data_IF_607905406996
#
_entry.id   IF_607905406996
#
_cell.length_a   1.000
_cell.length_b   1.000
_cell.length_c   1.000
_cell.angle_alpha   90.00
_cell.angle_beta   90.00
_cell.angle_gamma   90.00
#
_symmetry.space_group_name_H-M   'P 1'
#
loop_
_entity.id
_entity.type
_entity.pdbx_description
1 polymer ?
#
# COMPACT_ATOMS: atom_id res chain seq x y z
N UNK A 1 11.11 -0.28 31.00
CA UNK A 1 11.56 0.42 29.66
C UNK A 1 12.44 -0.71 28.65
N UNK A 2 11.94 -1.03 27.47
CA UNK A 2 12.46 -1.49 26.70
C UNK A 2 12.59 -0.42 24.99
N UNK A 3 13.46 -0.10 24.99
CA UNK A 3 13.90 0.76 23.45
C UNK A 3 15.15 0.29 22.87
N UNK A 4 14.83 -0.04 21.41
CA UNK A 4 15.59 -0.48 20.45
C UNK A 4 16.50 1.04 19.71
N UNK A 5 17.49 0.86 19.37
CA UNK A 5 18.18 1.79 18.44
C UNK A 5 18.16 1.60 17.22
N UNK A 6 16.71 2.89 16.17
CA UNK A 6 16.43 2.34 15.16
C UNK A 6 16.48 3.75 14.34
N UNK A 7 16.90 3.36 13.02
CA UNK A 7 16.75 4.24 12.02
C UNK A 7 14.81 4.49 12.35
N UNK A 8 14.50 5.55 12.28
CA UNK A 8 12.93 5.70 12.65
C UNK A 8 12.03 6.50 11.78
N UNK A 9 13.22 6.72 10.58
CA UNK A 9 12.37 7.49 9.32
C UNK A 9 11.41 6.48 8.73
N UNK A 10 10.51 7.69 8.18
CA UNK A 10 8.80 7.33 7.92
C UNK A 10 9.04 7.75 6.61
N UNK A 11 8.18 6.74 5.71
CA UNK A 11 7.86 7.16 4.06
C UNK A 11 6.40 7.25 3.82
N UNK A 12 5.93 7.17 2.85
CA UNK A 12 4.30 7.76 2.66
C UNK A 12 3.43 7.04 3.05
N UNK A 13 4.12 5.44 2.46
CA UNK A 13 2.54 4.17 2.60
C UNK A 13 3.24 3.21 4.22
N UNK A 14 1.82 3.39 4.84
CA UNK A 14 2.30 2.59 6.51
C UNK A 14 3.18 1.24 6.38
N UNK A 15 2.06 0.65 4.94
CA UNK A 15 2.85 -1.10 5.12
C UNK A 15 4.49 -0.82 4.96
N UNK A 16 4.74 -0.02 4.01
CA UNK A 16 5.94 -0.05 3.09
C UNK A 16 6.91 0.67 4.29
N UNK A 17 6.61 1.43 4.80
CA UNK A 17 6.86 2.53 6.22
C UNK A 17 7.13 1.09 7.62
N UNK A 18 6.41 0.20 7.82
CA UNK A 18 6.96 -0.80 8.71
C UNK A 18 7.90 -1.68 8.12
N UNK A 19 7.78 -2.10 6.94
CA UNK A 19 8.79 -2.76 6.51
C UNK A 19 9.78 -2.19 6.24
N UNK A 20 10.14 -1.46 5.91
CA UNK A 20 11.46 -0.35 6.04
C UNK A 20 12.02 -0.65 7.21
N UNK A 21 11.76 0.18 8.35
CA UNK A 21 12.01 0.20 9.48
C UNK A 21 12.58 -1.66 10.01
N UNK A 22 11.80 -2.19 10.04
CA UNK A 22 11.86 -4.15 9.86
C UNK A 22 13.30 -4.42 9.36
N UNK A 23 13.09 -4.03 7.86
CA UNK A 23 14.49 -4.65 7.08
C UNK A 23 15.60 -3.82 7.48
N UNK A 24 15.13 -2.21 7.54
CA UNK A 24 16.83 -1.77 7.82
C UNK A 24 17.73 -1.94 8.93
N UNK A 25 16.80 -2.65 10.21
CA UNK A 25 17.09 -3.40 11.34
C UNK A 25 17.93 -4.51 11.36
N UNK A 26 17.24 -5.45 10.06
CA UNK A 26 18.08 -6.60 9.85
C UNK A 26 19.08 -6.31 8.51
N UNK A 27 20.00 -5.31 8.52
CA UNK A 27 20.78 -4.72 7.73
C UNK A 27 20.13 -4.58 6.29
N UNK A 28 19.12 -4.47 5.73
CA UNK A 28 18.44 -4.53 4.46
C UNK A 28 18.14 -2.82 4.61
N UNK A 29 18.63 -2.35 3.47
CA UNK A 29 18.42 -0.64 2.82
C UNK A 29 17.65 -0.79 1.85
N UNK A 30 16.03 -0.51 1.35
CA UNK A 30 15.75 -0.79 0.26
C UNK A 30 14.71 0.85 0.07
N UNK A 31 14.83 1.44 -1.07
CA UNK A 31 14.10 2.55 -1.08
C UNK A 31 12.45 2.07 -1.23
N UNK A 32 11.12 3.31 -0.22
CA UNK A 32 10.14 2.65 -0.68
C UNK A 32 9.64 2.27 -2.01
N UNK A 33 10.05 2.57 -2.83
CA UNK A 33 9.14 2.36 -4.38
C UNK A 33 10.12 0.44 -4.38
N UNK A 34 11.48 0.36 -4.45
CA UNK A 34 11.64 -1.09 -4.28
C UNK A 34 10.43 -2.14 -3.19
N UNK A 35 10.68 -1.92 -2.15
CA UNK A 35 9.86 -2.12 -1.04
C UNK A 35 8.19 -2.59 -1.36
N UNK A 36 7.66 -1.69 -2.12
CA UNK A 36 6.12 -1.63 -2.81
C UNK A 36 6.31 -1.91 -4.31
N UNK A 37 7.33 -2.55 -4.76
CA UNK A 37 7.81 -3.21 -6.26
C UNK A 37 7.47 -4.84 -6.16
N UNK A 38 8.90 -5.15 -5.00
CA UNK A 38 9.17 -6.16 -4.99
C UNK A 38 7.67 -6.92 -4.16
N UNK A 39 7.13 -6.10 -3.81
CA UNK A 39 6.14 -6.47 -2.84
C UNK A 39 4.70 -7.04 -3.58
N UNK A 40 4.99 -6.65 -5.07
CA UNK A 40 4.13 -6.84 -5.65
C UNK A 40 3.14 -5.95 -5.65
N UNK A 41 3.39 -4.78 -5.36
CA UNK A 41 2.19 -3.91 -4.24
C UNK A 41 0.81 -3.15 -5.39
N UNK A 42 1.45 -2.97 -6.37
CA UNK A 42 0.23 -2.13 -7.28
C UNK A 42 -0.79 -3.14 -7.49
N UNK A 43 -2.01 -2.42 -8.20
CA UNK A 43 -3.64 -3.14 -8.29
C UNK A 43 -4.47 -2.65 -8.49
N UNK A 44 -5.60 -2.76 -8.65
CA UNK A 44 -7.14 -1.79 -8.79
C UNK A 44 -7.97 -2.46 -8.47
N UNK A 45 -8.93 -1.62 -7.06
CA UNK A 45 -10.00 -2.17 -6.87
C UNK A 45 -10.95 -1.22 -6.84
N UNK A 46 -12.47 -1.32 -7.39
CA UNK A 46 -13.70 -0.68 -7.48
C UNK A 46 -14.41 -1.40 -6.61
N UNK A 47 -15.05 -0.70 -5.87
CA UNK A 47 -16.38 -1.58 -5.06
C UNK A 47 -17.27 -0.75 -4.44
N UNK A 48 -18.59 -1.32 -4.69
CA UNK A 48 -19.99 -0.66 -4.54
C UNK A 48 -20.88 -1.46 -4.00
N UNK A 49 -21.61 -0.90 -2.79
CA UNK A 49 -22.77 -1.91 -2.54
C UNK A 49 -23.59 -1.07 -2.02
N UNK A 50 -25.00 -1.73 -1.67
CA UNK A 50 -26.07 -0.73 -1.51
C UNK A 50 -25.80 -0.13 0.37
N UNK A 51 -24.96 -1.39 0.85
CA UNK A 51 -24.53 -1.55 2.05
C UNK A 51 -23.80 0.16 3.00
N UNK A 52 -22.86 0.54 1.54
CA UNK A 52 -21.94 1.53 1.40
C UNK A 52 -22.39 3.23 1.29
N UNK A 53 -21.88 3.89 2.15
CA UNK A 53 -22.63 5.08 1.57
C UNK A 53 -21.89 5.57 0.45
N UNK A 54 -20.62 5.61 0.22
CA UNK A 54 -20.26 5.70 -1.07
C UNK A 54 -19.39 4.49 -1.84
N UNK A 55 -18.78 4.43 -3.05
CA UNK A 55 -18.11 3.56 -3.72
C UNK A 55 -16.80 3.38 -3.25
N UNK A 56 -15.79 2.74 -3.17
CA UNK A 56 -14.81 2.83 -2.72
C UNK A 56 -13.52 2.31 -3.76
N UNK A 57 -12.33 2.90 -3.85
CA UNK A 57 -11.28 2.38 -4.62
C UNK A 57 -10.08 2.65 -3.78
N UNK A 58 -9.14 1.38 -4.16
CA UNK A 58 -8.19 1.27 -3.77
C UNK A 58 -7.28 1.07 -4.79
N UNK A 59 -6.18 1.49 -4.78
CA UNK A 59 -5.00 1.30 -5.57
C UNK A 59 -3.59 0.30 -5.82
N UNK A 60 -4.37 -0.99 -4.69
CA UNK A 60 -2.64 -1.72 -3.92
C UNK A 60 -3.29 -2.86 -4.13
N UNK A 61 -2.94 -3.95 -3.60
CA UNK A 61 -2.86 -5.23 -2.96
C UNK A 61 -3.68 -5.31 -1.92
N UNK A 62 -4.22 -6.59 -1.00
CA UNK A 62 -5.06 -6.63 0.00
C UNK A 62 -4.24 -6.00 0.89
N UNK A 63 -4.54 -5.52 2.16
CA UNK A 63 -3.35 -5.64 3.20
C UNK A 63 -2.71 -6.56 3.48
N UNK A 64 -1.38 -6.42 3.87
CA UNK A 64 -0.48 -7.89 4.45
C UNK A 64 -0.04 -8.40 3.17
N UNK A 65 -0.50 -8.67 2.53
CA UNK A 65 -0.58 -9.59 1.05
C UNK A 65 0.70 -8.53 0.19
N UNK A 66 1.16 -7.69 0.37
CA UNK A 66 2.34 -6.88 -0.06
C UNK A 66 3.24 -7.32 0.91
N UNK A 67 3.43 -7.28 2.33
CA UNK A 67 3.93 -8.10 3.06
C UNK A 67 4.47 -9.48 2.86
N UNK A 68 3.52 -10.42 2.65
CA UNK A 68 3.74 -11.50 2.42
C UNK A 68 4.85 -11.87 0.82
N UNK A 69 4.20 -11.05 0.00
CA UNK A 69 4.83 -10.86 -1.37
C UNK A 69 6.26 -10.85 -1.23
N UNK A 70 6.37 -9.30 -0.53
CA UNK A 70 8.19 -9.04 -0.60
C UNK A 70 8.80 -9.91 0.47
N UNK A 71 8.10 -10.73 1.62
CA UNK A 71 9.16 -11.38 2.40
C UNK A 71 9.26 -12.85 1.43
N UNK A 72 8.17 -13.13 0.83
CA UNK A 72 8.20 -14.57 -0.36
C UNK A 72 9.34 -14.41 -1.21
N UNK A 73 9.66 -13.19 -1.71
CA UNK A 73 10.47 -12.42 -3.19
C UNK A 73 12.08 -12.42 -2.31
N UNK A 74 12.35 -11.91 -1.60
CA UNK A 74 13.49 -11.71 -0.56
C UNK A 74 14.08 -12.81 0.08
N UNK A 75 13.15 -14.05 0.55
CA UNK A 75 13.46 -15.07 1.50
C UNK A 75 13.62 -14.93 2.81
N UNK A 76 12.49 -13.67 3.01
CA UNK A 76 12.98 -13.68 4.80
C UNK A 76 11.87 -14.14 5.59
N UNK A 77 12.43 -14.57 6.63
CA UNK A 77 11.55 -15.35 7.57
C UNK A 77 10.68 -14.50 8.24
N UNK A 78 9.36 -14.46 7.67
CA UNK A 78 8.37 -13.81 8.10
C UNK A 78 7.73 -14.82 9.31
N UNK A 79 7.57 -14.00 10.39
CA UNK A 79 6.78 -15.07 11.49
C UNK A 79 5.28 -13.85 11.79
N UNK A 80 4.55 -14.59 11.87
CA UNK A 80 2.75 -13.83 11.86
C UNK A 80 2.73 -14.55 13.24
N UNK A 81 1.93 -13.39 13.99
CA UNK A 81 1.36 -14.22 15.10
C UNK A 81 -0.24 -13.28 15.20
N UNK A 82 -1.11 -14.23 15.49
CA UNK A 82 -2.98 -13.34 15.43
C UNK A 82 -3.31 -14.01 16.66
N UNK A 83 -4.19 -13.22 17.92
CA UNK A 83 -4.74 -13.90 18.56
C UNK A 83 -6.04 -13.26 18.85
N UNK A 84 -7.36 -13.36 19.64
CA UNK A 84 -8.27 -12.58 20.30
C UNK A 84 -7.95 -12.40 21.53
N UNK A 85 -6.39 -12.89 22.66
CA UNK A 85 -6.64 -12.92 23.68
C UNK A 85 -5.88 -11.32 24.18
N UNK A 86 -6.06 -10.68 24.51
CA UNK A 86 -5.76 -9.57 25.03
C UNK A 86 -4.08 -9.73 25.57
N UNK A 87 -4.01 -10.62 26.54
CA UNK A 87 -2.62 -11.05 27.52
C UNK A 87 -1.40 -11.87 26.59
N UNK A 88 -2.05 -12.71 25.16
CA UNK A 88 -1.34 -13.09 24.04
C UNK A 88 -1.05 -12.25 23.36
N UNK A 89 -1.81 -11.47 22.71
CA UNK A 89 -1.91 -10.30 21.90
C UNK A 89 -0.41 -9.18 22.27
N UNK A 90 -0.33 -9.15 23.75
CA UNK A 90 0.94 -7.90 24.55
C UNK A 90 2.02 -9.02 24.47
N UNK A 91 2.12 -10.51 24.68
CA UNK A 91 3.22 -11.05 24.86
C UNK A 91 3.79 -11.35 23.04
N UNK A 92 3.38 -11.30 22.17
CA UNK A 92 3.29 -11.29 20.88
C UNK A 92 4.19 -10.10 20.17
N UNK A 93 4.78 -9.15 21.33
CA UNK A 93 4.77 -8.01 20.85
C UNK A 93 5.75 -8.11 21.68
N UNK A 94 5.83 -7.96 23.34
CA UNK A 94 6.65 -7.23 23.92
C UNK A 94 8.00 -8.87 23.86
N UNK A 95 7.93 -9.72 23.69
CA UNK A 95 8.89 -11.13 23.84
C UNK A 95 9.95 -10.49 22.66
N UNK A 96 9.59 -10.58 21.33
CA UNK A 96 10.59 -9.83 20.27
C UNK A 96 11.16 -8.72 20.95
N UNK A 97 10.29 -7.71 21.08
CA UNK A 97 11.06 -6.62 21.37
C UNK A 97 12.46 -6.64 23.08
N UNK A 98 11.87 -7.19 23.42
CA UNK A 98 12.73 -7.91 24.83
C UNK A 98 14.05 -9.11 23.99
N UNK A 99 13.76 -9.02 23.29
CA UNK A 99 14.87 -10.14 22.13
C UNK A 99 15.72 -9.43 21.41
N UNK A 100 15.53 -8.03 21.35
CA UNK A 100 15.87 -7.18 20.49
C UNK A 100 15.66 -6.71 19.13
N UNK A 101 14.54 -7.10 18.72
CA UNK A 101 14.06 -7.31 17.18
C UNK A 101 12.80 -6.19 17.06
N UNK A 102 12.78 -5.35 16.52
CA UNK A 102 11.32 -4.24 16.32
C UNK A 102 10.13 -5.49 15.80
N UNK A 103 8.78 -4.89 16.13
CA UNK A 103 7.46 -5.23 16.04
C UNK A 103 6.42 -4.57 14.77
N UNK A 104 6.02 -5.29 13.33
CA UNK A 104 5.19 -4.60 12.78
C UNK A 104 3.77 -4.69 13.29
N UNK A 105 2.48 -3.87 13.36
CA UNK A 105 1.85 -4.23 14.26
C UNK A 105 0.43 -3.86 13.05
N UNK A 106 -0.43 -4.75 12.35
CA UNK A 106 -1.46 -3.88 12.14
C UNK A 106 -2.79 -3.49 13.14
N UNK A 107 -3.05 -2.37 13.21
CA UNK A 107 -4.17 -1.99 13.70
C UNK A 107 -5.11 -0.40 13.06
N UNK A 108 -6.06 -0.44 13.97
CA UNK A 108 -7.05 0.60 13.70
C UNK A 108 -6.40 2.26 14.05
N UNK A 109 -6.10 3.29 12.97
CA UNK A 109 -5.45 4.24 13.45
C UNK A 109 -6.09 4.99 14.02
N UNK A 110 -7.55 4.73 13.92
CA UNK A 110 -8.36 6.16 14.76
C UNK A 110 -8.64 5.90 16.49
N UNK A 111 -7.79 4.79 17.19
CA UNK A 111 -7.66 4.31 18.26
C UNK A 111 -6.10 4.98 18.55
N UNK A 112 -5.50 5.44 17.81
CA UNK A 112 -3.87 6.19 18.24
C UNK A 112 -4.09 7.32 18.49
N UNK A 113 -2.97 7.96 19.30
CA UNK A 113 -2.97 8.76 20.34
C UNK A 113 -3.04 10.42 19.38
N UNK A 114 -1.83 9.78 18.43
CA UNK A 114 -1.25 11.01 17.87
C UNK A 114 -2.13 11.31 16.74
N UNK A 115 -2.83 10.20 15.65
CA UNK A 115 -3.65 9.96 14.99
C UNK A 115 -4.85 10.79 14.90
N UNK A 116 -4.58 12.11 14.06
CA UNK A 116 -5.67 13.70 14.07
C UNK A 116 -6.98 13.18 13.55
N UNK A 117 -6.74 12.11 12.35
CA UNK A 117 -8.66 11.68 12.36
C UNK A 117 -9.04 10.90 12.57
N UNK A 118 -9.74 10.70 13.62
CA UNK A 118 -10.74 9.64 14.18
C UNK A 118 -11.65 8.80 13.32
N UNK A 119 -11.30 9.09 11.84
CA UNK A 119 -11.94 7.59 10.93
C UNK A 119 -11.23 6.29 11.58
N UNK A 120 -12.11 5.09 11.32
CA UNK A 120 -11.86 3.93 11.58
C UNK A 120 -10.90 3.13 10.07
N UNK A 121 -9.79 2.69 10.04
CA UNK A 121 -9.11 2.08 9.63
C UNK A 121 -8.53 1.02 9.24
N UNK A 122 -9.00 -0.36 9.99
CA UNK A 122 -8.17 -1.09 10.48
C UNK A 122 -7.39 -2.07 9.38
N UNK A 123 -6.35 -1.49 8.49
CA UNK A 123 -5.80 -1.98 7.67
C UNK A 123 -4.00 -1.10 8.08
N UNK A 124 -4.50 -0.07 8.78
CA UNK A 124 -2.84 0.47 9.12
C UNK A 124 -1.81 -0.17 9.36
N UNK A 125 -0.57 0.34 9.38
CA UNK A 125 0.35 -1.26 9.86
C UNK A 125 1.58 0.01 10.11
N UNK A 126 1.80 -0.09 11.43
CA UNK A 126 3.29 0.34 11.66
C UNK A 126 4.15 -0.37 12.55
N UNK A 127 5.25 -0.29 12.69
CA UNK A 127 6.57 -0.60 13.20
C UNK A 127 6.46 -0.12 14.76
N UNK A 128 6.62 -1.27 15.71
CA UNK A 128 7.17 -0.84 17.03
C UNK A 128 8.36 -0.99 17.54
N UNK A 129 9.17 -0.04 18.54
CA UNK A 129 10.41 -0.24 18.48
C UNK A 129 10.83 -0.72 20.37
N UNK A 130 9.74 0.43 20.77
CA UNK A 130 9.83 0.32 22.25
C UNK A 130 8.42 0.34 23.19
N UNK A 131 8.67 0.21 24.47
CA UNK A 131 7.71 0.54 25.29
C UNK A 131 8.14 0.93 26.65
N UNK A 132 7.69 1.45 27.72
CA UNK A 132 7.87 1.59 28.95
C UNK A 132 6.14 0.93 29.63
N UNK A 133 6.23 1.30 31.14
CA UNK A 133 4.83 1.08 31.79
C UNK A 133 3.71 1.65 31.03
N UNK A 134 3.87 2.82 30.89
CA UNK A 134 2.68 3.86 29.95
C UNK A 134 2.24 3.66 28.61
N UNK A 135 3.52 3.96 27.89
CA UNK A 135 4.03 4.55 26.50
C UNK A 135 4.26 2.80 25.47
N UNK A 136 3.57 3.23 24.25
CA UNK A 136 4.60 2.67 22.99
C UNK A 136 5.40 3.23 22.14
N UNK A 137 6.21 3.48 21.61
CA UNK A 137 6.78 3.78 20.70
C UNK A 137 6.84 3.05 19.59
N UNK A 138 6.66 3.77 18.04
CA UNK A 138 6.27 3.45 17.15
C UNK A 138 7.12 4.77 16.04
N UNK A 139 6.89 3.75 15.17
CA UNK A 139 7.12 4.35 13.59
C UNK A 139 6.24 4.36 12.60
N UNK A 140 5.72 5.75 12.21
CA UNK A 140 4.38 5.82 10.97
C UNK A 140 5.06 6.45 9.78
N UNK A 141 4.24 6.59 9.00
CA UNK A 141 4.71 7.18 7.52
C UNK A 141 5.00 9.21 8.00
N UNK A 142 5.71 9.69 7.20
CA UNK A 142 5.97 10.92 7.20
C UNK A 142 4.91 12.13 7.75
N UNK A 143 3.99 11.50 6.97
CA UNK A 143 2.35 12.27 7.06
C UNK A 143 2.20 12.50 8.52
N UNK A 144 2.65 11.28 9.21
CA UNK A 144 2.38 11.55 11.02
C UNK A 144 3.50 11.81 11.89
N UNK A 145 4.28 12.18 11.22
CA UNK A 145 6.05 12.67 12.12
C UNK A 145 7.20 11.76 12.12
N UNK A 146 6.67 10.45 11.47
CA UNK A 146 7.73 9.29 11.12
C UNK A 146 8.09 8.85 12.81
N UNK A 147 8.70 9.26 13.75
CA UNK A 147 9.04 8.53 15.28
C UNK A 147 7.46 9.51 16.10
N UNK A 148 6.61 8.14 16.54
CA UNK A 148 5.24 8.98 17.13
C UNK A 148 5.60 7.39 18.22
N UNK A 149 4.35 8.25 19.76
CA UNK A 149 4.04 7.83 20.78
C UNK A 149 2.21 7.49 21.24
N UNK A 150 2.47 6.67 21.31
CA UNK A 150 0.89 6.30 21.89
C UNK A 150 0.53 5.44 23.20
N UNK A 151 -0.07 5.32 23.75
CA UNK A 151 -0.26 4.77 25.00
C UNK A 151 -0.59 3.36 25.12
N UNK A 152 -0.41 2.89 25.80
CA UNK A 152 -0.52 1.27 25.72
C UNK A 152 -2.05 0.85 25.63
N UNK A 153 -2.81 1.69 26.96
CA UNK A 153 -4.10 1.67 26.10
C UNK A 153 -4.62 1.63 24.77
N UNK A 154 -4.58 2.74 24.37
CA UNK A 154 -4.74 3.07 22.72
C UNK A 154 -4.32 2.20 21.82
N UNK A 155 -2.95 1.66 22.14
CA UNK A 155 -2.57 0.81 21.18
C UNK A 155 -3.31 -0.43 21.42
N UNK A 156 -3.55 -1.21 22.77
CA UNK A 156 -4.39 -1.94 22.80
C UNK A 156 -5.90 -2.31 22.43
N UNK A 157 -6.45 -1.00 22.71
CA UNK A 157 -7.42 -0.26 21.59
C UNK A 157 -8.13 -1.06 20.18
N UNK A 158 -6.55 -0.21 19.14
CA UNK A 158 -6.47 -0.18 17.97
C UNK A 158 -6.34 -1.78 17.57
N UNK A 159 -5.24 -2.03 17.98
CA UNK A 159 -5.30 -3.75 17.98
C UNK A 159 -6.08 -4.88 17.94
N UNK A 160 -6.88 -4.45 19.31
CA UNK A 160 -8.41 -4.99 19.14
C UNK A 160 -9.70 -4.69 18.34
N UNK A 161 -9.13 -3.58 17.52
CA UNK A 161 -10.40 -2.89 16.44
C UNK A 161 -11.08 -4.13 15.74
N UNK A 162 -12.59 -3.99 15.64
CA UNK A 162 -12.83 -5.20 15.11
C UNK A 162 -13.69 -4.34 13.14
N UNK A 163 -14.22 -4.50 12.64
CA UNK A 163 -14.24 -4.06 11.19
C UNK A 163 -13.90 -4.52 9.75
N UNK A 164 -13.51 -3.77 8.71
CA UNK A 164 -13.29 -4.25 7.37
C UNK A 164 -11.67 -3.73 7.36
N UNK A 165 -11.38 -4.54 7.06
CA UNK A 165 -10.04 -4.61 6.85
C UNK A 165 -8.73 -4.56 8.24
N UNK A 166 -9.71 -4.89 9.74
CA UNK A 166 -8.92 -5.30 10.82
C UNK A 166 -8.53 -6.84 11.04
N UNK A 167 -7.69 -7.12 11.89
CA UNK A 167 -7.00 -8.03 11.97
C UNK A 167 -6.49 -8.61 13.19
N UNK A 168 -6.43 -9.95 13.63
CA UNK A 168 -6.73 -10.36 15.29
C UNK A 168 -5.57 -10.19 15.77
N UNK A 169 -5.40 -9.31 16.59
CA UNK A 169 -4.12 -8.63 17.03
C UNK A 169 -3.17 -8.95 16.49
N UNK A 170 -2.99 -8.57 14.73
CA UNK A 170 -1.45 -9.19 14.26
C UNK A 170 0.02 -8.36 14.66
N UNK A 171 0.76 -9.04 14.62
CA UNK A 171 1.69 -8.84 14.90
C UNK A 171 2.46 -9.45 14.16
N UNK A 172 4.20 -8.85 13.81
CA UNK A 172 4.92 -9.90 13.06
C UNK A 172 6.38 -9.24 12.99
N UNK A 173 7.44 -10.18 13.09
CA UNK A 173 8.58 -9.83 12.41
C UNK A 173 9.39 -10.18 11.38
N UNK A 174 10.46 -9.90 10.91
CA UNK A 174 10.72 -9.94 9.85
C UNK A 174 12.62 -10.58 9.76
N UNK A 175 12.93 -11.66 9.68
CA UNK A 175 14.32 -11.84 9.74
C UNK A 175 15.04 -11.83 8.26
N UNK A 176 15.95 -11.22 7.88
CA UNK A 176 16.70 -11.30 6.91
C UNK A 176 17.90 -12.68 6.54
N UNK A 177 17.77 -13.38 5.93
CA UNK A 177 19.01 -14.02 5.23
C UNK A 177 20.47 -13.89 5.24
N UNK A 178 21.18 -14.60 5.55
CA UNK A 178 22.57 -14.12 5.34
C UNK A 178 22.72 -14.39 4.13
N UNK A 179 22.72 -14.80 3.26
CA UNK A 179 22.53 -14.69 1.56
C UNK A 179 21.40 -14.59 0.89
N UNK A 180 21.35 -13.30 0.58
CA UNK A 180 20.52 -12.64 -0.66
C UNK A 180 20.96 -13.13 -1.89
N UNK A 181 19.73 -13.52 -2.57
CA UNK A 181 19.64 -14.19 -4.58
C UNK A 181 19.85 -12.89 -4.87
N UNK A 182 20.39 -12.56 -6.01
CA UNK A 182 20.49 -11.05 -7.19
C UNK A 182 19.59 -10.59 -7.45
N UNK A 183 19.44 -9.24 -7.09
CA UNK A 183 18.20 -8.78 -7.63
C UNK A 183 17.45 -8.31 -8.29
N UNK A 184 18.35 -8.49 -9.22
CA UNK A 184 17.59 -9.00 -11.38
C UNK A 184 16.92 -10.04 -11.36
N UNK A 185 17.08 -11.21 -10.77
CA UNK A 185 16.07 -12.22 -10.72
C UNK A 185 14.33 -12.07 -9.82
N UNK A 186 14.62 -11.10 -8.69
CA UNK A 186 13.42 -11.31 -8.25
C UNK A 186 13.17 -9.66 -8.68
N UNK A 187 13.32 -8.75 -9.17
CA UNK A 187 13.02 -7.63 -9.77
C UNK A 187 11.60 -8.17 -10.94
N UNK A 188 12.49 -8.66 -12.19
CA UNK A 188 11.51 -9.15 -13.12
C UNK A 188 10.51 -10.55 -12.30
N UNK A 189 10.60 -11.03 -11.47
CA UNK A 189 9.92 -11.90 -11.03
C UNK A 189 8.45 -11.42 -10.27
N UNK A 190 8.97 -9.91 -9.76
CA UNK A 190 7.79 -9.27 -9.17
C UNK A 190 7.35 -8.25 -10.09
N UNK A 191 8.06 -8.04 -10.66
CA UNK A 191 7.02 -7.27 -12.03
C UNK A 191 6.29 -8.08 -13.07
N UNK A 192 6.71 -8.85 -13.17
CA UNK A 192 5.88 -10.43 -14.35
C UNK A 192 4.52 -10.39 -13.23
N UNK A 193 4.62 -10.63 -11.71
CA UNK A 193 3.51 -11.64 -11.00
C UNK A 193 2.60 -10.35 -11.02
N UNK A 194 3.17 -8.85 -10.77
CA UNK A 194 2.22 -8.20 -10.39
C UNK A 194 1.63 -7.75 -11.89
N UNK A 195 2.18 -8.06 -13.06
CA UNK A 195 1.41 -7.73 -14.27
C UNK A 195 0.09 -8.97 -14.51
N UNK A 196 0.71 -10.12 -14.61
CA UNK A 196 -0.45 -10.90 -14.42
C UNK A 196 -1.37 -11.11 -13.59
N UNK A 197 -1.21 -10.84 -12.04
CA UNK A 197 -2.47 -10.35 -11.57
C UNK A 197 -3.04 -9.56 -11.83
N UNK A 198 -2.65 -8.45 -12.25
CA UNK A 198 -3.49 -7.31 -12.81
C UNK A 198 -4.21 -7.44 -13.95
N UNK A 199 -3.64 -8.67 -15.30
CA UNK A 199 -4.45 -9.02 -16.58
C UNK A 199 -4.96 -9.60 -16.06
N UNK A 200 -5.13 -10.76 -15.46
CA UNK A 200 -6.20 -11.92 -15.09
C UNK A 200 -6.45 -11.85 -13.64
N UNK A 201 -7.36 -11.20 -13.48
CA UNK A 201 -8.05 -10.52 -11.98
C UNK A 201 -9.63 -11.60 -12.43
N UNK A 202 -9.45 -12.40 -10.85
CA UNK A 202 -10.67 -12.72 -10.13
C UNK A 202 -11.84 -12.87 -10.71
N UNK A 203 -11.85 -11.28 -10.61
CA UNK A 203 -13.43 -10.71 -10.77
C UNK A 203 -13.37 -9.43 -11.49
N UNK A 204 -14.28 -9.15 -12.19
CA UNK A 204 -14.58 -7.75 -13.03
C UNK A 204 -14.13 -6.41 -12.02
N UNK A 205 -13.99 -6.55 -11.15
CA UNK A 205 -13.34 -5.10 -10.04
C UNK A 205 -12.40 -4.90 -9.92
N UNK A 206 -11.39 -5.85 -9.97
CA UNK A 206 -10.19 -5.59 -9.86
C UNK A 206 -9.22 -5.38 -11.31
N UNK A 207 -7.98 -4.96 -11.12
CA UNK A 207 -7.16 -4.93 -12.34
C UNK A 207 -7.91 -3.67 -13.23
N UNK A 208 -7.10 -3.79 -14.01
CA UNK A 208 -7.64 -2.85 -15.55
C UNK A 208 -8.82 -3.46 -15.69
N UNK A 209 -9.80 -4.22 -15.91
CA UNK A 209 -11.40 -4.49 -15.47
C UNK A 209 -12.10 -3.40 -14.61
N UNK A 210 -11.24 -3.63 -13.39
CA UNK A 210 -12.05 -2.67 -12.22
C UNK A 210 -11.92 -1.43 -12.82
N UNK A 211 -11.10 -0.91 -13.52
CA UNK A 211 -10.80 0.76 -13.91
C UNK A 211 -11.53 1.18 -14.58
N UNK A 212 -11.94 0.31 -15.61
CA UNK A 212 -13.07 -0.13 -16.87
C UNK A 212 -14.13 0.21 -16.18
N UNK A 213 -14.27 -0.21 -15.16
CA UNK A 213 -15.84 -0.61 -14.37
C UNK A 213 -15.96 1.09 -13.91
N UNK A 214 -15.08 1.16 -12.85
CA UNK A 214 -14.89 2.90 -12.38
C UNK A 214 -14.89 4.11 -13.21
N UNK A 215 -14.53 3.55 -14.44
CA UNK A 215 -15.28 4.73 -15.62
C UNK A 215 -16.76 5.07 -16.25
N UNK A 216 -16.97 3.75 -15.84
CA UNK A 216 -18.48 3.44 -16.29
C UNK A 216 -19.56 4.28 -15.58
N UNK A 217 -18.85 3.62 -14.08
CA UNK A 217 -19.94 3.97 -12.80
C UNK A 217 -19.13 5.52 -12.04
N UNK A 218 -18.06 5.76 -12.29
CA UNK A 218 -17.76 7.15 -12.09
C UNK A 218 -19.18 8.12 -12.36
N UNK A 219 -19.75 8.12 -13.62
CA UNK A 219 -20.54 8.89 -14.45
C UNK A 219 -21.74 9.08 -13.36
N UNK A 220 -22.58 7.78 -12.40
CA UNK A 220 -23.82 7.95 -12.01
C UNK A 220 -23.24 8.77 -10.36
N UNK A 221 -21.88 9.07 -9.79
CA UNK A 221 -21.92 9.00 -8.50
C UNK A 221 -22.27 10.28 -8.21
N UNK A 222 -22.81 11.43 -8.69
CA UNK A 222 -23.95 12.35 -7.99
C UNK A 222 -25.10 11.87 -7.59
N UNK A 223 -25.69 10.52 -7.57
CA UNK A 223 -26.49 9.87 -7.61
C UNK A 223 -25.89 8.74 -6.00
N UNK A 224 -25.20 8.84 -5.84
CA UNK A 224 -25.11 7.61 -5.37
C UNK A 224 -25.00 8.77 -3.77
N UNK A 225 -25.24 9.55 -4.05
CA UNK A 225 -24.68 10.41 -2.34
C UNK A 225 -25.38 11.24 -1.88
N UNK A 226 -26.09 11.36 -0.89
CA UNK A 226 -26.55 12.87 -0.48
C UNK A 226 -25.70 14.27 -0.55
N UNK A 227 -24.39 13.26 -0.23
CA UNK A 227 -23.30 14.85 0.45
C UNK A 227 -22.28 14.85 -0.55
N UNK A 228 -22.63 15.36 -1.84
CA UNK A 228 -21.70 15.13 -3.09
C UNK A 228 -20.38 15.89 -2.78
N UNK A 229 -20.38 17.06 -2.26
CA UNK A 229 -18.95 17.70 -1.64
C UNK A 229 -18.23 16.83 -0.93
N UNK A 230 -18.78 16.50 0.33
CA UNK A 230 -18.23 15.74 0.93
C UNK A 230 -17.26 14.42 0.37
N UNK A 231 -18.15 13.25 0.24
CA UNK A 231 -17.70 12.22 -0.29
C UNK A 231 -16.87 12.20 -1.95
N UNK A 232 -17.03 12.72 -2.56
CA UNK A 232 -16.31 13.42 -3.83
C UNK A 232 -14.97 13.63 -3.50
N UNK A 233 -15.15 14.86 -2.78
CA UNK A 233 -13.58 15.21 -2.32
C UNK A 233 -12.82 14.44 -1.25
N UNK A 234 -13.84 13.43 -0.71
CA UNK A 234 -12.89 12.40 0.51
C UNK A 234 -12.56 11.41 -0.68
N UNK A 235 -13.15 10.63 -2.12
CA UNK A 235 -12.80 10.02 -2.63
C UNK A 235 -11.70 10.48 -3.55
N UNK A 236 -11.63 11.66 -3.55
CA UNK A 236 -10.03 12.24 -4.50
C UNK A 236 -9.08 12.05 -3.31
N UNK A 237 -9.38 12.78 -2.44
CA UNK A 237 -8.57 12.90 -1.52
C UNK A 237 -7.64 11.59 -1.37
N UNK A 238 -8.06 10.56 -0.86
CA UNK A 238 -7.98 9.23 -0.75
C UNK A 238 -7.30 8.32 -2.08
N UNK A 239 -7.11 9.22 -3.11
CA UNK A 239 -6.43 8.95 -4.75
C UNK A 239 -5.04 9.14 -4.50
N UNK A 240 -5.09 10.55 -3.95
CA UNK A 240 -3.92 11.59 -4.38
C UNK A 240 -2.99 11.48 -2.54
N UNK A 241 -3.92 11.32 -1.65
CA UNK A 241 -3.51 10.87 -0.16
C UNK A 241 -3.93 9.96 0.58
N UNK A 242 -3.71 10.25 2.41
CA UNK A 242 -3.49 8.47 2.51
C UNK A 242 -3.01 7.61 2.28
N UNK A 243 -1.52 7.60 2.31
CA UNK A 243 -0.54 6.84 2.30
C UNK A 243 -0.73 6.28 0.66
N UNK A 244 -1.04 6.79 -0.29
CA UNK A 244 -0.96 6.41 -1.80
C UNK A 244 0.87 6.70 -2.43
N UNK A 245 1.02 7.62 -1.78
CA UNK A 245 2.12 8.11 -2.57
C UNK A 245 1.89 9.24 -4.05
N UNK A 246 0.56 9.46 -3.73
CA UNK A 246 -0.30 10.19 -5.20
C UNK A 246 -0.53 9.20 -5.93
N UNK A 247 -1.34 9.51 -6.97
CA UNK A 247 -2.19 9.05 -8.29
C UNK A 247 -2.61 7.46 -7.86
N UNK A 248 -3.11 7.13 -7.05
CA UNK A 248 -3.93 5.93 -5.98
C UNK A 248 -2.65 4.61 -6.61
N UNK A 249 -1.18 4.97 -6.05
CA UNK A 249 -0.07 4.18 -5.71
C UNK A 249 0.54 4.41 -7.03
N UNK A 250 0.31 5.22 -8.21
CA UNK A 250 0.76 4.74 -9.58
C UNK A 250 2.46 5.72 -9.75
N UNK A 251 2.59 6.96 -8.21
CA UNK A 251 3.92 7.30 -8.38
C UNK A 251 4.83 6.24 -7.91
N UNK A 252 4.46 5.40 -6.72
CA UNK A 252 5.44 4.41 -6.33
C UNK A 252 5.67 3.41 -7.32
N UNK A 253 5.08 3.34 -7.89
CA UNK A 253 5.09 2.02 -9.10
C UNK A 253 5.64 2.37 -10.18
N UNK A 254 5.88 3.79 -10.87
CA UNK A 254 6.38 4.33 -11.67
C UNK A 254 7.75 4.63 -11.28
N UNK A 255 8.17 5.39 -9.85
CA UNK A 255 9.31 5.33 -9.45
C UNK A 255 9.75 3.86 -9.07
N UNK A 256 9.68 2.94 -8.78
CA UNK A 256 10.18 1.49 -8.67
C UNK A 256 10.56 0.90 -10.64
N UNK A 257 9.47 1.10 -11.05
CA UNK A 257 9.68 1.08 -12.37
C UNK A 257 11.31 1.78 -13.05
N UNK A 258 11.24 2.69 -12.39
CA UNK A 258 12.03 3.65 -13.32
C UNK A 258 13.65 3.59 -12.25
N UNK A 259 13.72 2.95 -10.94
CA UNK A 259 14.79 2.10 -10.52
C UNK A 259 15.71 0.95 -11.04
N UNK A 260 14.44 0.19 -11.34
CA UNK A 260 14.48 -0.97 -12.22
C UNK A 260 15.18 -0.89 -13.68
N UNK A 261 14.74 0.47 -14.27
CA UNK A 261 16.04 0.76 -15.32
C UNK A 261 17.60 0.64 -15.33
N UNK A 262 18.11 1.02 -14.07
CA UNK A 262 19.47 1.30 -14.01
C UNK A 262 19.88 -0.27 -14.06
N UNK A 263 19.09 -1.23 -13.36
CA UNK A 263 19.25 -2.53 -13.40
C UNK A 263 19.01 -3.53 -14.21
N UNK A 264 18.18 -3.33 -14.88
CA UNK A 264 17.64 -3.98 -16.05
C UNK A 264 17.71 -3.38 -17.26
N UNK A 265 18.24 -3.80 -18.61
CA UNK A 265 18.03 -3.16 -19.92
C UNK A 265 16.84 -3.95 -20.42
N UNK A 266 15.77 -3.71 -20.61
CA UNK A 266 14.70 -3.97 -21.65
C UNK A 266 14.14 -3.03 -21.60
N UNK A 267 13.30 -2.93 -23.44
CA UNK A 267 12.89 -2.31 -24.05
C UNK A 267 11.17 -2.62 -23.40
N UNK A 268 10.84 -3.86 -22.70
CA UNK A 268 9.67 -3.77 -22.20
C UNK A 268 9.43 -3.12 -20.99
N UNK A 269 10.52 -2.91 -19.96
CA UNK A 269 10.66 -2.27 -19.00
C UNK A 269 10.55 -0.60 -19.26
N UNK A 270 10.99 0.23 -20.18
CA UNK A 270 11.06 1.21 -20.57
C UNK A 270 9.86 1.76 -21.27
N UNK A 271 9.16 0.75 -21.95
CA UNK A 271 7.57 1.02 -22.34
C UNK A 271 6.67 0.90 -21.12
N UNK A 272 6.95 0.01 -19.85
CA UNK A 272 5.68 0.39 -19.31
C UNK A 272 6.31 1.23 -18.31
N UNK A 273 7.41 2.02 -17.54
CA UNK A 273 8.01 2.91 -17.17
C UNK A 273 7.27 4.02 -18.15
N UNK A 274 6.94 4.18 -19.20
CA UNK A 274 6.56 5.83 -20.37
C UNK A 274 5.13 5.42 -19.88
N UNK A 275 4.46 4.53 -19.97
CA UNK A 275 3.20 4.34 -19.82
C UNK A 275 2.13 4.90 -18.19
N UNK A 276 3.03 3.99 -17.31
CA UNK A 276 3.56 4.30 -15.88
C UNK A 276 3.29 5.58 -15.78
N UNK A 277 4.29 6.42 -16.15
CA UNK A 277 4.68 8.01 -15.84
C UNK A 277 3.03 8.61 -16.89
N UNK A 278 2.77 8.27 -17.93
CA UNK A 278 1.54 8.82 -18.07
C UNK A 278 0.33 8.31 -17.48
N UNK A 279 0.01 7.60 -16.42
CA UNK A 279 -0.98 7.15 -16.32
C UNK A 279 -1.31 7.87 -14.40
N UNK A 280 0.14 7.70 -14.09
CA UNK A 280 0.27 8.36 -13.30
C UNK A 280 -0.09 9.95 -13.01
N UNK A 281 -0.04 10.30 -14.64
CA UNK A 281 -0.36 12.01 -14.55
C UNK A 281 -2.01 11.89 -14.47
N UNK A 282 -2.81 10.95 -15.50
CA UNK A 282 -4.25 10.62 -15.71
C UNK A 282 -4.89 10.59 -14.60
N UNK A 283 -4.25 10.01 -13.44
CA UNK A 283 -4.89 9.43 -12.15
C UNK A 283 -4.87 10.55 -11.45
N UNK A 284 -3.85 11.73 -11.41
CA UNK A 284 -4.24 12.91 -10.63
C UNK A 284 -5.56 13.80 -11.28
N UNK A 285 -5.15 13.86 -12.76
CA UNK A 285 -6.27 14.60 -13.58
C UNK A 285 -7.73 14.17 -13.05
N UNK A 286 -8.06 12.40 -12.80
CA UNK A 286 -9.42 11.79 -12.24
C UNK A 286 -9.75 12.42 -11.34
N UNK A 287 -8.87 12.45 -10.32
CA UNK A 287 -8.98 13.18 -8.64
C UNK A 287 -9.17 14.39 -8.52
N UNK A 288 -8.66 15.01 -9.67
CA UNK A 288 -9.06 16.33 -9.40
C UNK A 288 -10.74 16.86 -10.21
N UNK A 289 -10.69 16.28 -11.48
CA UNK A 289 -12.20 16.03 -11.98
C UNK A 289 -13.05 15.57 -10.93
N UNK A 290 -13.00 15.01 -10.07
CA UNK A 290 -13.75 14.50 -9.00
C UNK A 290 -13.61 15.39 -7.99
N UNK A 291 -12.93 15.53 -7.49
CA UNK A 291 -12.81 16.94 -6.55
C UNK A 291 -13.71 18.02 -7.10
N UNK A 292 -13.31 18.70 -8.09
CA UNK A 292 -14.30 19.66 -9.06
C UNK A 292 -15.66 19.19 -9.29
N UNK A 293 -16.04 18.10 -9.22
CA UNK A 293 -17.34 17.47 -9.25
C UNK A 293 -18.08 17.34 -8.15
N UNK A 294 -17.76 17.29 -6.94
CA UNK A 294 -18.25 17.41 -5.23
C UNK A 294 -18.37 18.99 -4.94
N UNK A 295 -17.28 20.22 -5.50
CA UNK A 295 -17.14 21.17 -4.93
C UNK A 295 -18.94 22.10 -6.12
N UNK A 296 -18.67 21.52 -7.33
CA UNK A 296 -19.57 22.57 -8.22
C UNK A 296 -20.98 21.92 -8.55
N UNK A 297 -21.22 20.42 -8.19
CA UNK A 297 -22.29 19.84 -8.60
C UNK A 297 -22.17 19.31 -10.10
N UNK A 298 -21.24 19.41 -11.17
CA UNK A 298 -21.02 19.65 -12.48
C UNK A 298 -21.01 18.03 -12.73
N UNK A 299 -22.07 17.20 -13.44
CA UNK A 299 -21.88 16.15 -13.75
C UNK A 299 -21.29 15.64 -15.14
N UNK A 300 -20.94 17.09 -15.65
CA UNK A 300 -19.65 16.86 -16.85
C UNK A 300 -18.29 16.73 -16.46
N UNK A 301 -17.79 16.94 -14.92
CA UNK A 301 -16.86 16.74 -14.79
C UNK A 301 -16.72 15.05 -14.36
N UNK A 302 -17.87 14.26 -13.93
CA UNK A 302 -18.04 12.88 -13.66
C UNK A 302 -18.08 12.52 -15.07
N UNK A 303 -18.75 12.90 -16.15
CA UNK A 303 -18.50 12.50 -17.35
C UNK A 303 -17.06 12.19 -18.07
N UNK A 304 -16.17 13.32 -17.76
CA UNK A 304 -14.99 13.61 -18.12
C UNK A 304 -13.94 12.76 -17.25
N UNK A 305 -14.26 12.60 -16.12
CA UNK A 305 -13.23 11.61 -15.08
C UNK A 305 -13.62 10.33 -15.51
N UNK A 306 -14.93 9.87 -15.78
CA UNK A 306 -14.90 8.72 -16.83
C UNK A 306 -14.67 8.42 -17.92
N UNK A 307 -14.29 9.31 -18.72
CA UNK A 307 -13.09 8.88 -20.26
C UNK A 307 -11.96 9.24 -19.75
N UNK A 308 -11.43 9.63 -18.56
CA UNK A 308 -9.97 9.48 -18.18
C UNK A 308 -9.82 8.41 -17.81
N UNK A 309 -10.99 7.52 -17.23
CA UNK A 309 -10.40 6.24 -15.86
C UNK A 309 -10.92 4.91 -17.32
N UNK A 310 -11.40 5.33 -18.21
CA UNK A 310 -11.14 3.93 -19.53
C UNK A 310 -10.36 4.49 -20.50
N UNK A 311 -9.53 5.55 -20.66
CA UNK A 311 -8.09 5.99 -21.31
C UNK A 311 -6.80 5.27 -19.47
N UNK A 312 -7.45 5.22 -18.88
CA UNK A 312 -6.31 4.50 -17.98
C UNK A 312 -6.53 3.19 -18.06
N UNK A 313 -7.72 2.64 -18.16
CA UNK A 313 -7.83 1.17 -17.90
C UNK A 313 -6.92 0.23 -19.34
N UNK A 314 -7.23 1.32 -20.56
CA UNK A 314 -6.61 1.05 -21.97
C UNK A 314 -4.91 0.68 -21.68
N UNK A 315 -4.13 1.70 -20.88
CA UNK A 315 -2.86 2.52 -21.07
C UNK A 315 -2.33 1.24 -19.62
N UNK A 316 -2.63 1.05 -18.67
CA UNK A 316 -2.30 0.16 -17.55
C UNK A 316 -2.50 -1.12 -18.26
N UNK A 317 -3.31 -1.31 -18.52
CA UNK A 317 -3.36 -2.81 -19.62
C UNK A 317 -2.43 -3.04 -20.33
N UNK A 318 -1.85 -1.92 -21.33
CA UNK A 318 -0.67 -2.21 -22.14
C UNK A 318 0.56 -2.42 -21.58
N UNK A 319 0.66 -1.27 -20.31
CA UNK A 319 1.70 -1.30 -20.08
C UNK A 319 1.87 -2.73 -18.91
N UNK A 320 1.16 -3.33 -18.75
CA UNK A 320 1.21 -4.74 -18.05
C UNK A 320 0.88 -5.58 -18.67
N UNK A 321 0.67 -5.62 -19.66
CA UNK A 321 1.11 -6.44 -21.50
C UNK A 321 2.23 -7.07 -21.44
N UNK A 322 3.23 -5.14 -21.90
CA UNK A 322 4.69 -5.42 -21.83
C UNK A 322 5.05 -5.76 -20.65
N UNK A 323 4.88 -4.91 -19.61
CA UNK A 323 5.75 -6.08 -18.50
C UNK A 323 6.00 -7.78 -18.30
N UNK A 324 4.32 -8.19 -18.32
CA UNK A 324 4.62 -9.92 -18.29
C UNK A 324 5.80 -10.29 -19.58
N UNK A 325 6.11 -9.54 -20.43
CA UNK A 325 6.76 -10.21 -21.55
C UNK A 325 8.40 -9.96 -20.90
N UNK A 326 8.84 -9.49 -19.58
CA UNK A 326 10.20 -9.36 -19.44
C UNK A 326 10.57 -10.99 -18.96
N UNK A 327 11.49 -11.13 -19.46
CA UNK A 327 12.70 -12.56 -18.91
C UNK A 327 13.47 -12.00 -18.18
N UNK A 328 14.03 -13.48 -17.50
CA UNK A 328 15.13 -13.21 -16.25
C UNK A 328 16.36 -13.22 -17.59
N UNK A 329 17.47 -12.23 -17.23
CA UNK A 329 18.81 -12.22 -18.30
C UNK A 329 19.18 -13.34 -18.17
N UNK A 330 19.65 -13.91 -19.24
CA UNK A 330 20.44 -15.58 -19.09
C UNK A 330 21.55 -14.95 -18.59
N UNK A 331 22.05 -15.33 -17.41
CA UNK A 331 23.41 -15.14 -16.42
C UNK A 331 24.17 -15.22 -18.27
N UNK A 332 24.86 -14.38 -17.96
CA UNK A 332 25.48 -14.85 -19.67
C UNK A 332 27.07 -15.63 -19.15
N UNK A 333 27.06 -16.57 -19.52
CA UNK A 333 28.50 -17.03 -19.23
C UNK A 333 29.70 -16.42 -19.91
N UNK A 334 30.38 -15.71 -18.91
CA UNK A 334 32.28 -15.53 -19.50
C UNK A 334 32.92 -16.22 -18.42
#
# INVERSE_FOLDING_TARGET
MTMLDIDARGMQHCETTALGVLLRHQGLVLSEPMLFGLGSGLSFVYWDSKKMTFPFLGGRVKPFDLTRNLAARLGLELVVRETTSPRRAWENVAAPLDAGHPVGLQLDSCHLDYFGSKVHFGGHVVAMYGYDDHDAYLVDTDQQGGAVTTSLTSLAQARAARGPMTAKHRSFTLTAPRDLPSPQVRITAAITACADAFLHPPIANLGHRGIEKAGKLVRTWLHRTDAPRRDLAQAALLMERAGTGGALFRNLYRDFLAECTDLLDSGHLRAGLRLYTEAATLWTEAAALIAKAGESGDAQCLAHAGTVLHDLSCIEREAMQSLSCLTVPTAGGG
#
